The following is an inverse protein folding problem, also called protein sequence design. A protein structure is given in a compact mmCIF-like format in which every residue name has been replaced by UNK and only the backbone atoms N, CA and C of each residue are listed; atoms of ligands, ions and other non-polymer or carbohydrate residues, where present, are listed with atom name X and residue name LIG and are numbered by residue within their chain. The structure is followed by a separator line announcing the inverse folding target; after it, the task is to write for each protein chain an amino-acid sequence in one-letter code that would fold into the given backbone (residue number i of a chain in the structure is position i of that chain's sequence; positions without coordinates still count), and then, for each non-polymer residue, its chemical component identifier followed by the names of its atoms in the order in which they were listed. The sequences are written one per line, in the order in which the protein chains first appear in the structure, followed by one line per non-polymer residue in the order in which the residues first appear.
data_IF_403490254365
#
_entry.id   IF_403490254365
#
_cell.length_a   1.000
_cell.length_b   1.000
_cell.length_c   1.000
_cell.angle_alpha   90.00
_cell.angle_beta   90.00
_cell.angle_gamma   90.00
#
_symmetry.space_group_name_H-M   'P 1'
#
loop_
_entity.id
_entity.type
_entity.pdbx_description
1 polymer ?
#
# COMPACT_ATOMS: atom_id res chain seq x y z
N UNK A 1 -33.38 20.00 -42.11
CA UNK A 1 -32.97 18.48 -41.67
C UNK A 1 -32.27 17.50 -42.34
N UNK A 2 -31.22 17.23 -41.50
CA UNK A 2 -30.03 16.67 -41.30
C UNK A 2 -30.45 15.47 -40.74
N UNK A 3 -30.56 13.87 -41.03
CA UNK A 3 -30.67 12.18 -40.37
C UNK A 3 -29.26 12.66 -39.42
N UNK A 4 -29.88 11.72 -38.28
CA UNK A 4 -28.81 10.51 -37.40
C UNK A 4 -28.93 9.75 -38.24
N UNK A 5 -27.27 9.28 -38.60
CA UNK A 5 -26.88 7.78 -38.73
C UNK A 5 -26.42 7.40 -37.82
N UNK A 6 -27.55 6.21 -37.15
CA UNK A 6 -26.61 5.64 -35.94
C UNK A 6 -25.69 4.40 -36.55
N UNK A 7 -24.31 4.83 -36.23
CA UNK A 7 -23.53 3.32 -36.40
C UNK A 7 -23.61 1.78 -35.39
N UNK A 8 -24.22 1.01 -35.39
CA UNK A 8 -23.95 -0.22 -34.48
C UNK A 8 -22.48 -0.35 -34.35
N UNK A 9 -22.30 -0.56 -32.64
CA UNK A 9 -20.74 -0.93 -32.88
C UNK A 9 -20.97 -3.06 -32.95
N UNK A 10 -20.25 -3.73 -33.54
CA UNK A 10 -20.50 -5.49 -33.41
C UNK A 10 -19.68 -5.54 -32.26
N UNK A 11 -20.91 -6.78 -31.42
CA UNK A 11 -20.32 -7.38 -30.30
C UNK A 11 -19.06 -7.89 -30.00
N UNK A 12 -17.87 -7.23 -29.12
CA UNK A 12 -16.66 -8.27 -29.10
C UNK A 12 -16.76 -9.72 -27.99
N UNK A 13 -15.96 -10.10 -29.05
CA UNK A 13 -15.65 -11.71 -28.50
C UNK A 13 -15.09 -11.55 -27.21
N UNK A 14 -15.66 -12.59 -26.34
CA UNK A 14 -14.75 -12.73 -24.77
C UNK A 14 -13.80 -13.53 -25.22
N UNK A 15 -12.32 -12.25 -24.57
CA UNK A 15 -11.14 -12.55 -24.36
C UNK A 15 -11.16 -13.67 -23.34
N UNK A 16 -10.24 -14.89 -23.43
CA UNK A 16 -10.39 -16.06 -22.28
C UNK A 16 -9.90 -15.58 -21.22
N UNK A 17 -10.61 -14.98 -19.65
CA UNK A 17 -9.97 -14.73 -18.89
C UNK A 17 -8.83 -16.31 -18.35
N UNK A 18 -7.82 -16.21 -18.09
CA UNK A 18 -7.15 -16.84 -17.66
C UNK A 18 -6.99 -16.78 -16.18
N UNK A 19 -8.08 -17.60 -15.86
CA UNK A 19 -8.24 -17.66 -14.02
C UNK A 19 -7.32 -17.52 -13.29
N UNK A 20 -6.87 -16.64 -12.21
CA UNK A 20 -5.91 -16.20 -11.58
C UNK A 20 -5.55 -17.90 -10.75
N UNK A 21 -4.07 -18.34 -10.41
CA UNK A 21 -4.22 -19.25 -9.73
C UNK A 21 -4.71 -19.04 -8.69
N UNK A 22 -5.24 -20.43 -7.69
CA UNK A 22 -6.00 -20.39 -6.90
C UNK A 22 -5.38 -20.47 -5.65
N UNK A 23 -5.43 -20.66 -4.58
CA UNK A 23 -4.66 -19.85 -2.88
C UNK A 23 -3.63 -21.49 -2.59
N UNK A 24 -4.11 -22.55 -3.06
CA UNK A 24 -3.17 -23.77 -2.62
C UNK A 24 -1.90 -23.64 -4.00
N UNK A 25 -2.13 -23.25 -4.72
CA UNK A 25 -1.20 -23.02 -6.20
C UNK A 25 -0.17 -22.22 -5.61
N UNK A 26 -0.50 -20.43 -5.31
CA UNK A 26 -0.12 -19.51 -4.98
C UNK A 26 0.87 -19.82 -3.76
N UNK A 27 0.29 -20.83 -2.68
CA UNK A 27 1.14 -21.23 -1.21
C UNK A 27 2.31 -22.13 -2.01
N UNK A 28 1.92 -22.82 -2.99
CA UNK A 28 2.57 -24.24 -3.29
C UNK A 28 3.89 -23.00 -3.95
N UNK A 29 3.61 -22.13 -5.08
CA UNK A 29 4.47 -21.32 -5.53
C UNK A 29 5.45 -20.48 -4.81
N UNK A 30 4.81 -19.87 -3.64
CA UNK A 30 5.63 -19.27 -2.57
C UNK A 30 6.60 -19.87 -1.68
N UNK A 31 6.10 -21.24 -1.47
CA UNK A 31 7.00 -22.20 -1.06
C UNK A 31 8.53 -22.38 -1.95
N UNK A 32 8.10 -22.90 -3.19
CA UNK A 32 8.74 -23.15 -4.51
C UNK A 32 10.22 -22.16 -4.37
N UNK A 33 9.41 -20.75 -4.75
CA UNK A 33 10.58 -19.77 -4.58
C UNK A 33 11.43 -19.69 -3.59
N UNK A 34 11.15 -20.14 -2.63
CA UNK A 34 12.51 -20.23 -1.07
C UNK A 34 12.78 -21.53 -0.94
N UNK A 35 12.65 -22.29 -2.06
CA UNK A 35 13.73 -23.27 -1.92
C UNK A 35 13.36 -24.21 -1.10
N UNK A 36 11.74 -24.47 -0.38
CA UNK A 36 11.93 -25.17 0.60
C UNK A 36 10.69 -26.32 -0.18
N UNK A 37 11.17 -27.19 0.91
CA UNK A 37 10.49 -28.74 0.81
C UNK A 37 9.59 -28.31 1.49
N UNK A 38 8.42 -29.64 1.78
CA UNK A 38 7.57 -29.89 2.36
C UNK A 38 7.66 -30.00 3.68
N UNK A 39 8.51 -30.68 4.12
CA UNK A 39 9.49 -31.06 5.09
C UNK A 39 10.13 -29.68 5.77
N UNK A 40 10.84 -29.16 5.19
CA UNK A 40 11.57 -27.45 5.58
C UNK A 40 10.20 -26.74 5.70
N UNK A 41 9.72 -26.18 5.29
CA UNK A 41 8.41 -25.47 5.60
C UNK A 41 7.63 -26.15 7.07
N UNK A 42 7.30 -27.33 6.58
CA UNK A 42 6.59 -27.79 8.20
C UNK A 42 7.59 -27.51 9.43
N UNK A 43 9.42 -27.65 9.10
CA UNK A 43 9.63 -27.82 10.01
C UNK A 43 9.93 -26.32 10.92
N UNK A 44 10.07 -25.23 10.07
CA UNK A 44 9.92 -23.39 10.32
C UNK A 44 8.51 -23.00 10.52
N UNK A 45 7.81 -23.60 10.19
CA UNK A 45 6.56 -23.28 10.31
C UNK A 45 5.72 -23.85 11.62
N UNK A 46 5.96 -25.07 12.03
CA UNK A 46 5.29 -25.94 13.33
C UNK A 46 3.84 -26.38 12.65
N UNK A 47 3.85 -26.23 11.45
CA UNK A 47 2.33 -26.98 10.76
C UNK A 47 3.08 -28.59 9.73
N UNK A 48 2.33 -29.13 10.23
CA UNK A 48 2.09 -30.76 9.74
C UNK A 48 2.56 -30.39 8.29
N UNK A 49 3.04 -31.83 7.74
CA UNK A 49 3.29 -31.77 6.45
C UNK A 49 2.30 -32.12 5.51
N UNK A 50 0.99 -33.07 6.17
CA UNK A 50 -0.07 -33.10 5.48
C UNK A 50 -0.85 -31.99 5.86
N UNK A 51 -0.94 -31.38 6.84
CA UNK A 51 -1.63 -30.22 6.93
C UNK A 51 -1.21 -29.19 5.12
N UNK A 52 0.06 -28.52 5.22
CA UNK A 52 0.51 -27.84 4.42
C UNK A 52 0.23 -28.72 2.50
N UNK A 53 0.22 -29.65 2.60
CA UNK A 53 0.08 -30.70 1.41
C UNK A 53 -1.21 -30.44 0.89
N UNK A 54 -2.43 -30.86 1.98
CA UNK A 54 -3.73 -30.17 1.65
C UNK A 54 -3.82 -29.33 1.47
N UNK A 55 -3.72 -27.63 1.98
CA UNK A 55 -3.44 -26.42 1.96
C UNK A 55 -3.07 -26.35 0.11
N UNK A 56 -1.85 -26.75 -0.73
CA UNK A 56 -1.19 -26.61 -1.34
C UNK A 56 -2.46 -26.93 -2.62
N UNK A 57 -2.70 -28.20 -2.60
CA UNK A 57 -3.71 -28.98 -3.15
C UNK A 57 -5.39 -28.21 -2.93
N UNK A 58 -5.59 -27.69 -1.84
CA UNK A 58 -6.74 -26.78 -2.07
C UNK A 58 -7.77 -28.02 -1.45
N UNK A 59 -6.80 -29.09 -0.97
CA UNK A 59 -8.59 -30.11 -0.15
C UNK A 59 -8.78 -29.51 1.35
N UNK A 60 -8.08 -28.15 1.71
CA UNK A 60 -8.20 -27.97 3.01
C UNK A 60 -7.89 -26.36 3.02
N UNK A 61 -9.18 -25.69 3.81
CA UNK A 61 -8.90 -24.14 3.59
C UNK A 61 -8.07 -23.76 4.99
N UNK A 62 -6.87 -22.74 4.87
CA UNK A 62 -5.99 -22.49 6.14
C UNK A 62 -6.58 -21.48 6.94
N UNK A 63 -6.29 -21.22 7.99
CA UNK A 63 -7.11 -20.81 8.93
C UNK A 63 -6.04 -19.16 9.24
N UNK A 64 -7.02 -18.46 9.31
CA UNK A 64 -6.14 -16.46 9.42
C UNK A 64 -4.60 -16.67 10.18
N UNK A 65 -4.43 -17.52 11.33
CA UNK A 65 -3.14 -17.70 11.93
C UNK A 65 -2.40 -18.61 10.74
N UNK A 66 -2.76 -19.55 10.55
CA UNK A 66 -1.81 -20.54 9.66
C UNK A 66 -1.51 -19.75 8.71
N UNK A 67 -2.84 -18.51 7.68
CA UNK A 67 -1.83 -17.85 6.48
C UNK A 67 -0.97 -17.24 7.23
N UNK A 68 -1.36 -16.27 8.46
CA UNK A 68 -0.06 -15.25 8.81
C UNK A 68 1.46 -16.22 9.15
N UNK A 69 1.11 -17.08 9.84
CA UNK A 69 2.71 -18.24 10.03
C UNK A 69 3.22 -18.41 8.28
N UNK A 70 2.41 -19.09 7.75
CA UNK A 70 2.57 -19.12 6.15
C UNK A 70 3.09 -18.05 5.46
N UNK A 71 2.66 -16.61 5.42
CA UNK A 71 3.01 -15.26 5.10
C UNK A 71 4.65 -15.04 5.68
N UNK A 72 4.54 -15.24 6.93
CA UNK A 72 6.36 -15.23 7.67
C UNK A 72 7.20 -16.14 7.27
N UNK A 73 6.85 -17.03 7.01
CA UNK A 73 7.66 -18.53 6.48
C UNK A 73 8.65 -18.35 5.25
N UNK A 74 7.18 -18.04 4.17
CA UNK A 74 7.54 -17.54 2.93
C UNK A 74 8.22 -16.05 2.74
N UNK A 75 8.50 -15.02 3.50
CA UNK A 75 8.95 -13.87 3.52
C UNK A 75 7.88 -12.89 2.36
N UNK A 76 6.58 -13.55 2.84
CA UNK A 76 5.68 -12.97 1.86
C UNK A 76 4.07 -12.02 2.42
N UNK A 77 3.48 -11.18 1.40
CA UNK A 77 1.66 -10.81 3.23
C UNK A 77 1.15 -11.76 2.59
N UNK A 78 -0.23 -12.02 3.36
CA UNK A 78 -1.69 -12.58 3.51
C UNK A 78 -1.77 -11.61 2.40
N UNK A 79 -1.86 -10.88 1.57
CA UNK A 79 -2.58 -10.12 0.44
C UNK A 79 -2.23 -10.85 -0.47
N UNK A 80 -0.62 -11.25 -0.65
CA UNK A 80 -0.22 -11.74 -1.98
C UNK A 80 -0.55 -13.20 -2.17
N UNK A 81 -0.76 -14.07 -0.67
CA UNK A 81 -1.17 -15.38 -0.82
C UNK A 81 -2.45 -15.17 -1.13
N UNK A 82 -3.45 -14.50 -0.60
CA UNK A 82 -4.64 -14.69 -1.41
C UNK A 82 -4.97 -14.16 -2.85
N UNK A 83 -3.85 -13.84 -3.19
CA UNK A 83 -4.02 -13.32 -4.89
C UNK A 83 -4.74 -11.65 -4.93
N UNK A 84 -4.49 -11.60 -3.82
CA UNK A 84 -4.53 -9.60 -3.80
C UNK A 84 -3.85 -8.95 -4.83
N UNK A 85 -4.23 -9.11 -5.96
CA UNK A 85 -3.38 -8.33 -7.07
C UNK A 85 -3.30 -7.00 -6.29
N UNK A 86 -1.76 -6.29 -5.90
CA UNK A 86 -1.93 -5.03 -5.91
C UNK A 86 -1.79 -4.55 -7.19
N UNK A 87 -3.31 -3.53 -7.12
CA UNK A 87 -3.85 -3.44 -8.48
C UNK A 87 -3.27 -2.80 -9.22
N UNK A 88 -3.13 -3.53 -10.58
CA UNK A 88 -2.61 -2.81 -11.81
C UNK A 88 -1.10 -2.09 -11.64
N UNK A 89 -0.53 -2.47 -12.41
CA UNK A 89 1.26 -2.18 -12.79
C UNK A 89 0.48 -0.40 -13.00
N UNK A 90 -0.15 0.14 -12.57
CA UNK A 90 -1.07 1.58 -12.68
C UNK A 90 0.44 2.56 -12.14
N UNK A 91 1.56 2.91 -12.79
CA UNK A 91 2.53 3.95 -12.88
C UNK A 91 1.60 5.40 -12.02
N UNK A 92 0.56 5.67 -13.33
CA UNK A 92 -0.26 7.01 -12.66
C UNK A 92 -1.23 6.42 -12.18
N UNK A 93 -1.87 7.41 -11.11
CA UNK A 93 -2.85 7.18 -10.38
C UNK A 93 -3.93 8.53 -10.84
N UNK A 94 -4.61 8.63 -11.23
CA UNK A 94 -5.88 9.64 -11.35
C UNK A 94 -6.59 9.83 -10.56
N UNK A 95 -6.94 10.83 -9.88
CA UNK A 95 -7.58 11.54 -9.00
C UNK A 95 -9.46 11.44 -9.50
N UNK A 96 -9.62 11.12 -10.55
CA UNK A 96 -10.98 10.61 -10.75
C UNK A 96 -11.46 9.10 -10.79
N UNK A 97 -10.26 8.33 -10.68
CA UNK A 97 -10.51 7.13 -10.69
C UNK A 97 -9.99 6.48 -8.74
N UNK A 98 -9.08 7.90 -7.75
CA UNK A 98 -8.67 7.28 -6.90
C UNK A 98 -10.14 7.22 -5.95
N UNK A 99 -10.53 5.70 -5.52
CA UNK A 99 -11.30 5.45 -4.23
C UNK A 99 -10.54 5.73 -3.05
N UNK A 100 -11.67 6.61 -2.01
CA UNK A 100 -11.21 6.66 -0.70
C UNK A 100 -10.91 5.52 0.31
N UNK A 101 -10.29 5.29 1.29
CA UNK A 101 -10.19 4.60 1.82
C UNK A 101 -10.62 5.16 3.45
N UNK A 102 -10.94 5.19 4.62
CA UNK A 102 -11.09 5.36 5.99
C UNK A 102 -10.41 4.62 7.15
N UNK A 103 -9.42 5.15 8.17
CA UNK A 103 -9.13 5.07 9.28
C UNK A 103 -8.71 5.69 10.44
N UNK A 104 -9.19 5.10 11.32
CA UNK A 104 -8.60 5.96 12.55
C UNK A 104 -9.52 8.00 12.31
N UNK A 105 -10.43 8.06 11.89
CA UNK A 105 -11.41 8.85 11.42
C UNK A 105 -10.72 9.61 10.58
N UNK A 106 -9.68 9.34 9.72
CA UNK A 106 -9.39 10.42 8.44
C UNK A 106 -9.79 10.08 7.24
N UNK A 107 -9.88 10.23 5.88
CA UNK A 107 -10.11 10.08 5.19
C UNK A 107 -8.35 10.11 4.04
N UNK A 108 -8.24 8.81 3.21
CA UNK A 108 -6.83 8.75 2.45
C UNK A 108 -7.29 8.11 0.89
N UNK A 109 -6.60 8.83 0.30
CA UNK A 109 -6.62 8.46 -1.31
C UNK A 109 -4.99 7.74 -1.55
N UNK A 110 -4.90 6.76 -2.47
CA UNK A 110 -4.05 6.81 -2.98
C UNK A 110 -3.29 7.73 -3.61
N UNK A 111 -2.23 8.38 -3.76
CA UNK A 111 -1.08 9.14 -4.45
C UNK A 111 0.04 8.31 -5.31
N UNK A 112 0.71 7.60 -5.13
CA UNK A 112 1.34 6.57 -5.19
C UNK A 112 1.15 4.96 -5.45
N UNK A 113 1.95 4.62 -6.23
CA UNK A 113 1.88 3.05 -6.83
C UNK A 113 2.62 2.64 -5.53
N UNK A 114 1.87 1.02 -5.20
CA UNK A 114 2.00 0.41 -3.94
C UNK A 114 3.47 -0.74 -3.91
N UNK A 115 4.09 -0.67 -5.20
CA UNK A 115 5.61 -1.67 -5.24
C UNK A 115 6.72 -0.81 -5.36
N UNK A 116 6.29 0.67 -4.73
CA UNK A 116 8.06 1.09 -4.85
C UNK A 116 8.36 1.52 -3.07
N UNK A 117 9.62 2.10 -2.53
CA UNK A 117 9.70 2.30 -1.45
C UNK A 117 9.28 2.96 -0.63
N UNK A 118 8.69 3.80 -1.37
CA UNK A 118 8.04 4.89 -0.93
C UNK A 118 6.39 4.76 -1.46
N UNK A 119 5.44 5.14 -0.30
CA UNK A 119 4.14 4.95 -0.09
C UNK A 119 3.85 6.56 0.06
N UNK A 120 3.06 7.29 -1.75
CA UNK A 120 2.54 8.53 -1.28
C UNK A 120 0.91 8.29 -0.82
N UNK A 121 0.69 9.48 -0.55
CA UNK A 121 -1.61 9.38 0.34
C UNK A 121 -1.62 11.04 0.32
N UNK A 122 -2.77 11.23 -0.14
CA UNK A 122 -3.44 12.32 -0.15
C UNK A 122 -4.33 11.88 1.22
N UNK A 123 -4.23 12.76 2.27
CA UNK A 123 -5.08 12.72 3.51
C UNK A 123 -5.84 13.63 3.73
N UNK A 124 -6.72 13.33 4.34
CA UNK A 124 -7.81 14.61 4.88
C UNK A 124 -8.37 14.22 6.34
N UNK A 125 -8.11 15.32 7.40
CA UNK A 125 -8.27 15.31 8.29
C UNK A 125 -9.30 15.70 8.98
N UNK A 126 -10.32 15.43 9.54
CA UNK A 126 -11.42 16.45 10.06
C UNK A 126 -11.15 17.61 11.26
N UNK A 127 -11.87 18.35 11.32
CA UNK A 127 -11.84 19.38 12.42
C UNK A 127 -11.64 18.63 13.57
N UNK A 128 -10.57 19.34 14.36
CA UNK A 128 -10.39 19.34 16.15
C UNK A 128 -9.50 18.12 16.20
N UNK A 129 -9.24 18.11 17.65
CA UNK A 129 -8.16 17.48 18.06
C UNK A 129 -7.91 15.79 17.53
N UNK A 130 -7.03 15.22 17.66
CA UNK A 130 -6.30 13.91 17.97
C UNK A 130 -6.82 13.17 19.40
N UNK A 131 -7.67 12.18 19.41
CA UNK A 131 -7.59 11.77 20.63
C UNK A 131 -6.84 10.32 20.77
N UNK A 132 -5.91 10.21 19.85
CA UNK A 132 -5.10 9.07 19.77
C UNK A 132 -3.73 9.10 20.23
N UNK A 133 -2.79 8.10 20.83
CA UNK A 133 -1.54 8.51 21.16
C UNK A 133 -0.73 8.67 19.84
N UNK A 134 0.37 9.37 19.66
CA UNK A 134 1.51 9.55 19.30
C UNK A 134 1.80 8.31 18.52
N UNK A 135 2.48 8.81 17.22
CA UNK A 135 2.75 7.64 15.68
C UNK A 135 4.38 7.55 16.17
N UNK A 136 4.58 6.34 15.93
CA UNK A 136 6.02 5.96 16.05
C UNK A 136 6.31 4.72 14.63
N UNK A 137 7.19 5.03 13.48
CA UNK A 137 7.35 3.94 13.08
C UNK A 137 8.90 4.16 12.54
N UNK A 138 9.25 3.13 11.80
CA UNK A 138 10.94 3.37 11.34
C UNK A 138 10.10 4.28 9.65
N UNK A 139 11.39 4.78 9.22
CA UNK A 139 11.70 5.55 8.04
C UNK A 139 11.58 7.11 8.20
N UNK A 140 11.21 7.56 7.08
CA UNK A 140 11.13 9.02 7.06
C UNK A 140 9.92 9.67 6.26
N UNK A 141 9.31 10.57 6.90
CA UNK A 141 8.13 10.88 6.37
C UNK A 141 8.36 12.71 5.63
N UNK A 142 7.84 12.31 5.10
CA UNK A 142 7.59 13.84 4.29
C UNK A 142 6.40 14.10 4.01
N UNK A 143 5.60 15.64 4.46
CA UNK A 143 4.37 16.40 3.80
C UNK A 143 4.13 17.62 3.50
N UNK A 144 3.24 17.57 2.79
CA UNK A 144 2.93 19.51 2.13
C UNK A 144 1.38 19.62 2.06
N UNK A 145 1.38 20.91 3.00
CA UNK A 145 0.11 20.78 3.17
C UNK A 145 -0.58 21.69 1.87
N UNK A 146 -1.77 21.27 1.64
CA UNK A 146 -2.90 21.20 0.42
C UNK A 146 -4.06 22.26 0.69
N UNK A 147 -4.74 22.30 1.74
CA UNK A 147 -5.73 23.37 1.91
C UNK A 147 -5.76 22.55 3.79
N UNK A 148 -6.52 24.30 3.97
CA UNK A 148 -6.99 24.14 5.95
C UNK A 148 -5.07 24.67 6.76
N UNK A 149 -4.95 24.57 7.59
CA UNK A 149 -4.05 24.39 8.69
C UNK A 149 -3.50 23.06 9.36
N UNK A 150 -2.31 22.54 9.38
CA UNK A 150 -2.08 21.30 9.80
C UNK A 150 -1.84 21.80 11.14
N UNK A 151 -1.41 21.04 12.64
CA UNK A 151 -1.11 21.36 13.68
C UNK A 151 -0.20 20.07 13.96
N UNK A 152 0.91 20.21 13.54
CA UNK A 152 1.96 18.95 13.98
C UNK A 152 2.37 18.91 15.13
N UNK A 153 2.70 17.77 15.72
CA UNK A 153 3.56 18.03 17.26
C UNK A 153 4.53 16.74 17.10
N UNK A 154 5.79 17.16 16.89
CA UNK A 154 7.23 16.10 16.88
C UNK A 154 8.06 16.67 18.01
N UNK A 155 7.64 15.09 18.88
CA UNK A 155 8.48 14.89 20.29
C UNK A 155 7.96 16.13 21.30
N UNK A 156 7.01 16.44 21.20
CA UNK A 156 6.36 17.54 22.22
C UNK A 156 6.35 18.92 21.58
N UNK A 157 7.13 19.20 20.56
CA UNK A 157 7.16 20.60 19.76
C UNK A 157 5.92 20.77 18.72
N UNK A 158 5.02 21.75 19.10
CA UNK A 158 4.34 21.60 18.26
C UNK A 158 4.72 22.78 17.00
N UNK A 159 4.24 22.54 15.99
CA UNK A 159 4.23 23.39 14.85
C UNK A 159 2.88 23.73 14.04
N UNK A 160 2.59 24.95 13.34
CA UNK A 160 1.34 25.24 12.93
C UNK A 160 1.84 25.12 11.37
N UNK A 161 1.37 24.50 10.17
CA UNK A 161 1.63 24.60 9.01
C UNK A 161 0.58 25.26 7.98
N UNK A 162 1.01 25.66 7.27
CA UNK A 162 -0.21 26.64 6.78
C UNK A 162 -0.28 25.59 5.12
N UNK A 163 -1.04 26.45 3.84
CA UNK A 163 -1.04 25.93 2.82
C UNK A 163 0.24 26.02 1.99
N UNK A 164 0.93 25.11 1.47
CA UNK A 164 2.40 25.57 0.83
C UNK A 164 3.51 24.99 1.32
N UNK A 165 3.47 24.45 3.08
CA UNK A 165 3.97 24.47 4.01
C UNK A 165 4.69 22.96 3.64
N UNK A 166 5.99 22.72 4.13
CA UNK A 166 6.16 21.48 4.26
C UNK A 166 6.84 20.84 5.29
N UNK A 167 7.02 19.63 5.75
CA UNK A 167 7.70 19.13 6.43
C UNK A 167 8.13 17.70 5.99
N UNK A 168 9.82 17.56 6.69
CA UNK A 168 10.33 16.42 6.49
C UNK A 168 10.97 15.80 7.68
N UNK A 169 10.63 15.00 8.32
CA UNK A 169 11.15 14.50 9.69
C UNK A 169 11.51 12.78 9.90
N UNK A 170 12.32 12.45 10.87
CA UNK A 170 12.16 10.76 10.86
C UNK A 170 11.01 10.65 11.54
N UNK A 171 10.27 9.77 11.05
CA UNK A 171 9.06 8.83 11.45
C UNK A 171 9.13 8.24 13.03
N UNK A 172 10.64 7.81 13.59
CA UNK A 172 11.07 7.15 14.55
C UNK A 172 10.77 8.20 15.45
N UNK A 173 10.44 9.61 15.25
CA UNK A 173 10.27 10.82 16.46
C UNK A 173 8.24 10.72 16.65
N UNK A 174 8.30 10.59 18.12
CA UNK A 174 6.80 10.57 18.13
C UNK A 174 6.45 11.59 17.39
N UNK A 175 4.86 11.27 16.30
CA UNK A 175 4.48 12.18 16.08
C UNK A 175 2.68 12.13 16.12
N UNK A 176 2.48 13.81 16.16
CA UNK A 176 0.82 13.77 16.24
C UNK A 176 0.39 14.70 15.32
N UNK A 177 -0.38 14.37 14.35
CA UNK A 177 -1.29 15.33 13.63
C UNK A 177 -2.64 15.54 13.44
N UNK A 178 -2.97 16.86 13.45
CA UNK A 178 -4.02 17.23 13.81
C UNK A 178 -4.92 18.50 13.33
N UNK A 179 -5.89 18.40 12.62
CA UNK A 179 -6.40 19.92 12.10
C UNK A 179 -6.11 20.83 13.25
N UNK A 180 -5.74 21.98 12.71
CA UNK A 180 -5.36 23.57 13.51
C UNK A 180 -7.16 24.09 13.90
N UNK A 181 -8.13 23.66 13.50
CA UNK A 181 -9.55 24.43 13.26
C UNK A 181 -9.85 23.40 13.83
N UNK A 182 -11.15 23.84 14.82
CA UNK A 182 -12.43 22.84 14.90
C UNK A 182 -13.31 22.67 14.40
N UNK A 183 -13.66 23.63 13.06
CA UNK A 183 -14.43 23.30 11.84
C UNK A 183 -14.14 23.41 11.18
N UNK A 184 -13.16 23.46 10.54
CA UNK A 184 -12.13 23.24 9.52
C UNK A 184 -11.38 21.98 9.09
N UNK A 185 -11.51 21.23 8.03
CA UNK A 185 -10.42 20.13 7.54
C UNK A 185 -9.04 20.41 7.55
N UNK A 186 -8.23 19.65 7.47
CA UNK A 186 -6.89 20.25 6.45
C UNK A 186 -6.61 18.81 5.87
N UNK A 187 -6.27 19.48 4.26
CA UNK A 187 -5.49 18.33 3.59
C UNK A 187 -4.64 18.33 3.02
N UNK A 188 -3.37 17.44 3.32
CA UNK A 188 -2.22 17.26 2.89
C UNK A 188 -2.00 15.93 2.29
N UNK A 189 -0.93 16.50 1.28
CA UNK A 189 0.09 14.86 0.50
C UNK A 189 0.96 14.47 1.86
N UNK A 190 0.91 13.23 1.67
CA UNK A 190 2.23 12.71 2.67
C UNK A 190 3.15 11.36 1.92
N UNK A 191 4.04 11.57 2.18
CA UNK A 191 4.90 10.70 1.86
C UNK A 191 5.56 9.15 3.23
N UNK A 192 5.31 8.34 2.80
CA UNK A 192 6.04 7.65 4.01
C UNK A 192 7.23 6.54 2.87
N UNK A 193 8.54 6.56 3.54
CA UNK A 193 9.63 6.08 3.15
C UNK A 193 9.72 4.84 3.83
N UNK A 194 10.53 3.96 3.80
CA UNK A 194 11.16 2.89 4.71
C UNK A 194 12.58 3.02 4.41
N UNK A 195 13.64 3.12 5.59
CA UNK A 195 14.75 3.10 6.09
C UNK A 195 15.67 3.00 4.85
N UNK A 196 16.37 3.77 4.15
CA UNK A 196 17.16 3.74 2.86
C UNK A 196 18.64 2.86 3.38
N UNK A 197 18.62 1.72 2.75
CA UNK A 197 20.20 1.82 2.77
C UNK A 197 20.40 2.44 1.25
N UNK A 198 20.96 3.08 2.28
CA UNK A 198 21.66 3.98 1.05
C UNK A 198 22.67 3.53 -0.12
N UNK A 199 22.66 3.29 -1.58
CA UNK A 199 23.25 3.08 -2.37
C UNK A 199 22.79 4.42 -3.03
N UNK A 200 23.57 5.29 -3.32
CA UNK A 200 24.09 6.13 -4.25
C UNK A 200 24.08 5.88 -5.18
N UNK A 201 23.65 5.38 -6.59
CA UNK A 201 23.83 5.79 -8.03
C UNK A 201 23.52 6.56 -8.64
N UNK A 202 24.66 7.70 -9.00
CA UNK A 202 24.26 9.12 -9.67
C UNK A 202 23.38 8.49 -10.37
N UNK A 203 22.23 9.54 -11.29
CA UNK A 203 21.73 9.55 -12.35
C UNK A 203 22.59 10.06 -13.29
N UNK A 204 23.61 9.26 -13.96
CA UNK A 204 24.24 10.30 -15.28
C UNK A 204 23.24 9.77 -16.24
N UNK A 205 23.36 11.19 -17.50
CA UNK A 205 22.42 11.51 -18.49
C UNK A 205 22.75 10.14 -19.25
N UNK A 206 21.88 9.62 -20.18
CA UNK A 206 22.35 8.55 -20.71
C UNK A 206 22.91 9.87 -21.83
N UNK A 207 24.02 9.28 -22.84
CA UNK A 207 25.02 10.10 -23.68
C UNK A 207 24.33 9.87 -24.91
N UNK A 208 23.90 11.00 -26.01
CA UNK A 208 23.00 10.62 -26.70
C UNK A 208 24.09 10.13 -27.80
N UNK A 209 22.91 8.99 -28.49
CA UNK A 209 23.43 7.99 -30.18
C UNK A 209 23.55 9.13 -31.02
N UNK A 210 24.82 9.09 -31.68
CA UNK A 210 25.42 9.69 -32.93
C UNK A 210 24.98 8.42 -33.94
#
# INVERSE_FOLDING_TARGET
MPGTTSVSQPPAEPVSEIAAPGLGERLKQARLSHGLTLEDAAGVSGLSIAYLSRLENERRQPSLPALLTLARVYVTTVSILLGERAGGEETVIRAKNAEPFHAHGWTYWRAGSPRRGMQALRVRVPPGRATGPARVHPGEEWLHVLKGQLRLTLDGTTHLLAPGDVAHFDSALPHVMESADDHVPVEFLMVHAAPAMVAFTACVPSAPHH
#
